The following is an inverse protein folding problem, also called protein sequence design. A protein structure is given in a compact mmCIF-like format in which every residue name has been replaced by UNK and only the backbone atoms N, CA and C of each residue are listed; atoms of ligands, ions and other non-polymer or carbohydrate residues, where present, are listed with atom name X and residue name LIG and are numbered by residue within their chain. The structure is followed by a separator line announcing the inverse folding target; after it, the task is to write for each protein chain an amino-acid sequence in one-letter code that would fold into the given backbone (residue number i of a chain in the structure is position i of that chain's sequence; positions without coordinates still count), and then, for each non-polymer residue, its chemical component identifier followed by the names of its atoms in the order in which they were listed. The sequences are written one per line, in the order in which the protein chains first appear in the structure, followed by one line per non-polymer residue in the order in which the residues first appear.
data_IF_148203416987
#
_entry.id   IF_148203416987
#
_cell.length_a   1.000
_cell.length_b   1.000
_cell.length_c   1.000
_cell.angle_alpha   90.00
_cell.angle_beta   90.00
_cell.angle_gamma   90.00
#
_symmetry.space_group_name_H-M   'P 1'
#
loop_
_entity.id
_entity.type
_entity.pdbx_description
1 polymer ?
#
# COMPACT_ATOMS: atom_id res chain seq x y z
N UNK A 1 -20.99 62.46 -10.65
CA UNK A 1 -20.95 62.06 -9.66
C UNK A 1 -20.81 60.66 -9.21
N UNK A 2 -20.02 60.03 -9.70
CA UNK A 2 -20.11 58.43 -10.20
C UNK A 2 -19.66 57.35 -8.70
N UNK A 3 -20.91 56.58 -8.49
CA UNK A 3 -20.72 55.82 -7.11
C UNK A 3 -19.91 54.57 -7.60
N UNK A 4 -18.65 54.65 -6.90
CA UNK A 4 -18.60 52.97 -7.02
C UNK A 4 -18.86 52.53 -6.24
N UNK A 5 -19.41 50.64 -6.37
CA UNK A 5 -19.99 49.89 -5.09
C UNK A 5 -18.59 49.30 -5.22
N UNK A 6 -18.21 48.95 -4.33
CA UNK A 6 -17.26 47.98 -3.65
C UNK A 6 -17.82 46.63 -3.56
N UNK A 7 -17.98 45.52 -4.25
CA UNK A 7 -18.19 44.23 -4.39
C UNK A 7 -17.01 43.45 -3.55
N UNK A 8 -17.61 43.22 -2.00
CA UNK A 8 -16.66 42.36 -0.94
C UNK A 8 -16.98 40.97 -1.75
N UNK A 9 -16.12 40.58 -2.03
CA UNK A 9 -16.17 39.03 -2.20
C UNK A 9 -15.76 38.62 -0.83
N UNK A 10 -16.47 37.43 -0.36
CA UNK A 10 -16.07 37.57 1.16
C UNK A 10 -15.48 35.74 0.34
N UNK A 11 -14.29 35.46 0.26
CA UNK A 11 -13.63 34.43 0.72
C UNK A 11 -14.30 33.08 1.71
N UNK A 12 -15.18 32.62 1.05
CA UNK A 12 -15.33 31.70 2.32
C UNK A 12 -13.99 30.45 2.76
N UNK A 13 -13.22 30.50 3.37
CA UNK A 13 -12.39 29.27 3.43
C UNK A 13 -13.15 29.01 4.47
N UNK A 14 -13.24 27.11 3.67
CA UNK A 14 -13.70 25.91 4.69
C UNK A 14 -12.26 25.47 5.19
N UNK A 15 -12.40 25.90 6.26
CA UNK A 15 -11.15 25.14 6.97
C UNK A 15 -11.51 23.84 6.97
N UNK A 16 -10.48 22.80 5.68
CA UNK A 16 -10.27 21.25 6.39
C UNK A 16 -9.27 21.34 7.29
N UNK A 17 -10.45 20.94 8.87
CA UNK A 17 -9.84 20.99 10.03
C UNK A 17 -8.78 19.93 9.53
N UNK A 18 -7.39 20.13 9.99
CA UNK A 18 -6.36 19.34 9.73
C UNK A 18 -6.66 17.99 11.17
N UNK A 19 -6.74 16.83 10.43
CA UNK A 19 -7.37 15.89 11.34
C UNK A 19 -5.70 15.80 11.74
N UNK A 20 -5.60 15.68 13.31
CA UNK A 20 -4.29 15.28 14.23
C UNK A 20 -4.29 13.62 14.05
N UNK A 21 -2.70 13.74 14.28
CA UNK A 21 -2.31 12.50 14.68
C UNK A 21 -2.88 11.77 15.64
N UNK A 22 -3.28 10.33 15.24
CA UNK A 22 -3.85 9.79 16.39
C UNK A 22 -3.20 9.72 17.86
N UNK A 23 -3.91 9.70 18.61
CA UNK A 23 -3.78 9.75 20.20
C UNK A 23 -3.34 8.17 20.85
N UNK A 24 -4.11 7.24 20.21
CA UNK A 24 -4.66 6.11 20.66
C UNK A 24 -5.79 5.39 19.87
N UNK A 25 -5.67 3.74 20.11
CA UNK A 25 -6.87 3.15 19.39
C UNK A 25 -7.37 2.56 20.49
N UNK A 26 -8.58 1.63 19.43
CA UNK A 26 -9.13 0.35 20.56
C UNK A 26 -8.32 -0.68 20.71
N UNK A 27 -8.69 -1.50 21.24
CA UNK A 27 -8.24 -2.70 21.30
C UNK A 27 -8.40 -3.70 20.40
N UNK A 28 -7.15 -4.24 19.87
CA UNK A 28 -7.22 -5.44 18.96
C UNK A 28 -9.03 -5.92 18.62
N UNK A 29 -9.82 -5.98 17.68
CA UNK A 29 -10.65 -7.28 17.79
C UNK A 29 -10.43 -8.02 16.42
N UNK A 30 -10.81 -9.33 16.40
CA UNK A 30 -10.53 -10.34 14.86
C UNK A 30 -11.39 -9.94 14.18
N UNK A 31 -10.92 -9.53 13.18
CA UNK A 31 -11.66 -9.40 12.03
C UNK A 31 -12.00 -10.59 11.05
N UNK A 32 -11.41 -11.12 10.47
CA UNK A 32 -10.97 -12.43 9.53
C UNK A 32 -9.92 -13.34 10.55
N UNK A 33 -10.91 -14.74 10.18
CA UNK A 33 -10.33 -15.57 10.65
C UNK A 33 -10.49 -16.85 9.86
N UNK A 34 -9.48 -17.63 9.77
CA UNK A 34 -9.07 -18.46 8.54
C UNK A 34 -8.06 -19.76 8.90
N UNK A 35 -8.22 -20.97 8.49
CA UNK A 35 -7.40 -21.90 8.68
C UNK A 35 -6.43 -22.17 8.08
N UNK A 36 -6.43 -21.25 6.71
CA UNK A 36 -4.92 -21.31 5.92
C UNK A 36 -4.01 -20.05 6.02
N UNK A 37 -4.18 -19.45 6.98
CA UNK A 37 -3.26 -18.29 7.50
C UNK A 37 -3.53 -17.11 6.30
N UNK A 38 -4.24 -15.79 6.74
CA UNK A 38 -4.23 -14.81 5.87
C UNK A 38 -3.18 -13.81 6.14
N UNK A 39 -2.66 -13.29 5.22
CA UNK A 39 -1.67 -12.05 5.49
C UNK A 39 -2.28 -11.08 4.52
N UNK A 40 -1.13 -9.80 4.99
CA UNK A 40 -1.19 -8.72 3.49
C UNK A 40 -2.74 -8.01 3.41
N UNK A 41 -2.89 -7.49 4.61
CA UNK A 41 -3.97 -6.67 4.16
C UNK A 41 -4.35 -5.41 3.26
N UNK A 42 -5.73 -5.42 2.33
CA UNK A 42 -5.64 -3.87 1.93
C UNK A 42 -7.09 -3.76 1.75
N UNK A 43 -7.37 -2.86 2.24
CA UNK A 43 -8.70 -1.96 1.94
C UNK A 43 -8.89 -1.52 0.97
N UNK A 44 -10.26 -1.84 0.45
CA UNK A 44 -11.16 -0.84 -0.87
C UNK A 44 -11.21 0.42 -1.13
N UNK A 45 -11.04 1.09 -1.83
CA UNK A 45 -11.33 2.94 -1.76
C UNK A 45 -12.14 2.76 -1.04
N UNK A 46 -13.50 2.70 -0.84
CA UNK A 46 -14.59 3.00 -0.12
C UNK A 46 -14.40 2.49 1.61
N UNK A 47 -13.58 1.41 1.69
CA UNK A 47 -13.63 1.00 3.16
C UNK A 47 -14.50 0.09 3.14
N UNK A 48 -15.27 -0.89 2.55
CA UNK A 48 -16.47 -1.62 2.46
C UNK A 48 -16.02 -2.80 2.45
N UNK A 49 -14.69 -2.95 1.50
CA UNK A 49 -14.26 -4.59 1.54
C UNK A 49 -12.78 -4.26 1.77
N UNK A 50 -12.17 -5.50 2.21
CA UNK A 50 -11.00 -5.82 2.51
C UNK A 50 -10.64 -7.03 1.72
N UNK A 51 -9.13 -7.14 0.70
CA UNK A 51 -8.64 -8.33 0.13
C UNK A 51 -7.17 -8.99 1.20
N UNK A 52 -7.11 -9.71 1.42
CA UNK A 52 -5.52 -10.68 2.19
C UNK A 52 -5.83 -11.66 0.83
N UNK A 53 -4.35 -12.09 1.56
CA UNK A 53 -3.86 -13.59 0.47
C UNK A 53 -3.01 -14.48 1.88
N UNK A 54 -2.75 -15.06 1.44
CA UNK A 54 -2.14 -16.10 2.09
C UNK A 54 -0.62 -16.31 2.05
N UNK A 55 -0.30 -17.17 2.82
CA UNK A 55 0.97 -17.66 2.46
C UNK A 55 1.93 -17.82 0.90
N UNK A 56 3.18 -17.39 1.11
CA UNK A 56 3.80 -16.43 -0.71
C UNK A 56 2.90 -15.89 -1.50
N UNK A 57 2.14 -15.11 -1.00
CA UNK A 57 1.21 -14.62 -1.54
C UNK A 57 0.56 -15.13 -2.52
N UNK A 58 0.24 -16.52 -1.89
CA UNK A 58 -0.80 -17.42 -3.47
C UNK A 58 -2.38 -16.84 -2.88
N UNK A 59 -2.49 -16.97 -4.13
CA UNK A 59 -4.27 -16.85 -4.11
C UNK A 59 -4.76 -15.33 -3.87
N UNK A 60 -5.86 -14.61 -3.66
CA UNK A 60 -6.72 -13.35 -2.91
C UNK A 60 -7.97 -13.83 -2.63
N UNK A 61 -8.37 -13.62 -1.02
CA UNK A 61 -9.66 -13.65 -0.55
C UNK A 61 -10.31 -12.25 -0.51
N UNK A 62 -11.14 -12.21 -0.47
CA UNK A 62 -12.13 -10.85 -0.52
C UNK A 62 -13.43 -10.79 0.54
N UNK A 63 -12.82 -10.18 2.04
CA UNK A 63 -14.49 -10.00 2.51
C UNK A 63 -15.03 -8.76 2.66
N UNK A 64 -15.82 -8.65 3.35
CA UNK A 64 -16.86 -7.38 3.69
C UNK A 64 -16.33 -6.89 4.13
N UNK A 65 -16.51 -5.38 4.93
CA UNK A 65 -15.85 -4.26 5.53
C UNK A 65 -16.01 -5.39 7.42
N UNK A 66 -16.83 -5.96 7.83
CA UNK A 66 -17.27 -6.56 9.12
C UNK A 66 -16.07 -8.43 8.87
N UNK A 67 -15.31 -8.68 7.84
CA UNK A 67 -14.94 -9.59 7.81
C UNK A 67 -15.62 -11.08 7.25
N UNK A 68 -17.28 -10.41 7.14
CA UNK A 68 -18.03 -11.35 6.83
C UNK A 68 -18.45 -11.85 5.63
N UNK A 69 -18.77 -13.14 4.62
CA UNK A 69 -18.47 -13.17 3.30
C UNK A 69 -17.41 -13.34 2.69
N UNK A 70 -15.87 -13.98 3.63
CA UNK A 70 -14.81 -14.02 2.98
C UNK A 70 -15.19 -15.39 1.84
N UNK A 71 -14.60 -14.61 0.67
CA UNK A 71 -14.56 -15.86 -0.45
C UNK A 71 -13.27 -16.03 -0.98
N UNK A 72 -12.70 -16.84 -2.05
CA UNK A 72 -11.73 -16.92 -3.09
C UNK A 72 -12.11 -15.92 -4.19
N UNK A 73 -10.94 -15.10 -4.73
CA UNK A 73 -11.18 -14.58 -5.88
C UNK A 73 -10.24 -15.08 -6.82
N UNK A 74 -9.34 -15.53 -6.65
CA UNK A 74 -8.12 -16.32 -7.32
C UNK A 74 -7.66 -17.20 -6.71
N UNK A 75 -6.76 -18.33 -7.22
CA UNK A 75 -5.55 -19.25 -6.28
C UNK A 75 -4.22 -19.08 -6.81
N UNK A 76 -4.25 -17.83 -7.92
CA UNK A 76 -2.57 -18.18 -8.69
C UNK A 76 -1.88 -17.67 -7.62
N UNK A 77 -0.75 -18.09 -7.92
CA UNK A 77 0.52 -17.97 -6.98
C UNK A 77 1.40 -16.61 -7.46
N UNK A 78 1.52 -16.20 -6.23
CA UNK A 78 2.19 -14.73 -6.50
C UNK A 78 1.03 -13.72 -6.31
N UNK A 79 -0.48 -13.99 -6.38
CA UNK A 79 -1.30 -13.19 -7.03
C UNK A 79 -1.15 -11.66 -6.38
N UNK A 80 -1.31 -12.27 -4.17
CA UNK A 80 -1.56 -11.34 -4.03
C UNK A 80 -0.41 -10.57 -3.40
N UNK A 81 0.94 -10.54 -3.88
CA UNK A 81 1.37 -10.05 -3.95
C UNK A 81 2.12 -7.97 -4.13
N UNK A 82 1.69 -7.18 -3.31
CA UNK A 82 1.45 -5.96 -3.87
C UNK A 82 -0.09 -5.65 -4.93
N UNK A 83 -0.67 -6.77 -4.32
CA UNK A 83 -1.80 -7.01 -5.16
C UNK A 83 -2.82 -5.13 -4.68
N UNK A 84 -3.55 -4.97 -5.56
CA UNK A 84 -4.10 -3.52 -5.24
C UNK A 84 -5.64 -3.23 -6.00
N UNK A 85 -6.57 -2.82 -5.49
CA UNK A 85 -7.78 -2.54 -5.91
C UNK A 85 -7.71 -1.50 -7.04
N UNK A 86 -8.78 -0.93 -7.68
CA UNK A 86 -9.09 -0.56 -8.48
C UNK A 86 -9.97 0.76 -8.00
N UNK A 87 -9.56 2.24 -8.69
CA UNK A 87 -10.41 2.89 -8.31
C UNK A 87 -11.81 3.07 -6.95
N UNK A 88 -12.32 2.36 -8.09
CA UNK A 88 -13.82 1.77 -7.96
C UNK A 88 -14.49 0.67 -7.33
N UNK A 89 -13.18 0.40 -6.86
CA UNK A 89 -13.35 -0.97 -5.81
C UNK A 89 -13.89 -2.03 -6.52
N UNK A 90 -13.80 -2.93 -7.47
CA UNK A 90 -14.56 -3.58 -8.48
C UNK A 90 -13.74 -4.52 -8.98
N UNK A 91 -12.18 -4.44 -9.03
CA UNK A 91 -11.27 -4.88 -9.48
C UNK A 91 -10.25 -5.04 -8.71
N UNK A 92 -9.55 -6.95 -8.71
CA UNK A 92 -8.01 -6.36 -8.15
C UNK A 92 -6.97 -6.53 -9.18
N UNK A 93 -5.97 -6.19 -8.82
CA UNK A 93 -4.59 -6.48 -9.99
C UNK A 93 -3.72 -6.92 -9.06
N UNK A 94 -2.95 -7.68 -9.95
CA UNK A 94 -2.15 -8.48 -9.13
C UNK A 94 -1.23 -9.04 -10.53
N UNK A 95 0.06 -9.54 -10.13
CA UNK A 95 1.41 -10.00 -10.49
C UNK A 95 1.12 -11.79 -10.36
N UNK A 96 1.02 -12.71 -11.21
CA UNK A 96 1.14 -14.04 -11.14
C UNK A 96 2.38 -15.09 -11.23
N UNK A 97 2.77 -15.57 -10.63
CA UNK A 97 3.99 -16.45 -10.87
C UNK A 97 3.47 -17.74 -11.72
N UNK A 98 4.00 -18.28 -13.39
CA UNK A 98 3.82 -19.37 -13.56
C UNK A 98 5.08 -19.94 -13.42
N UNK A 99 4.98 -21.01 -13.40
CA UNK A 99 6.75 -22.15 -13.34
C UNK A 99 6.34 -22.67 -14.61
N UNK A 100 7.61 -22.91 -15.74
CA UNK A 100 7.26 -24.07 -16.81
C UNK A 100 8.45 -23.96 -16.92
N UNK A 101 8.64 -25.63 -17.59
CA UNK A 101 10.70 -25.72 -17.40
C UNK A 101 11.78 -25.19 -16.78
N UNK A 102 11.36 -25.11 -15.15
CA UNK A 102 12.32 -24.96 -14.15
C UNK A 102 12.17 -23.29 -14.52
N UNK A 103 11.74 -22.24 -14.85
CA UNK A 103 11.53 -21.09 -14.96
C UNK A 103 10.57 -20.63 -14.26
N UNK A 104 10.81 -19.51 -13.82
CA UNK A 104 9.52 -18.52 -13.24
C UNK A 104 9.27 -17.76 -14.16
N UNK A 105 7.89 -17.50 -14.59
CA UNK A 105 7.09 -16.75 -15.32
C UNK A 105 6.27 -15.96 -14.29
N UNK A 106 6.43 -14.43 -15.05
CA UNK A 106 4.89 -13.54 -14.75
C UNK A 106 3.66 -13.16 -15.85
N UNK A 107 2.86 -12.91 -15.09
CA UNK A 107 1.79 -12.58 -16.11
C UNK A 107 0.97 -11.14 -14.75
N UNK A 108 0.29 -10.97 -15.74
CA UNK A 108 -0.35 -9.25 -15.58
C UNK A 108 -2.08 -9.65 -15.87
N UNK A 109 -2.47 -9.73 -14.21
CA UNK A 109 -4.24 -10.10 -14.40
C UNK A 109 -4.62 -9.12 -13.74
N UNK A 110 -6.49 -8.70 -14.37
CA UNK A 110 -7.08 -8.35 -13.33
C UNK A 110 -8.12 -9.48 -13.09
N UNK A 111 -8.91 -9.14 -11.73
CA UNK A 111 -10.23 -10.09 -11.54
C UNK A 111 -10.96 -8.96 -11.09
N UNK A 112 -11.86 -9.54 -11.40
CA UNK A 112 -13.98 -8.70 -10.80
C UNK A 112 -13.33 -9.42 -9.08
N UNK A 113 -13.62 -8.36 -8.41
CA UNK A 113 -13.79 -8.73 -7.21
C UNK A 113 -15.03 -9.12 -6.59
N UNK A 114 -16.46 -9.21 -7.00
CA UNK A 114 -17.78 -9.85 -6.59
C UNK A 114 -17.49 -11.22 -7.07
N UNK A 115 -17.13 -11.47 -8.77
CA UNK A 115 -17.08 -12.88 -9.24
C UNK A 115 -16.10 -13.83 -9.03
N UNK A 116 -15.02 -13.69 -9.48
CA UNK A 116 -13.52 -13.54 -9.87
C UNK A 116 -13.37 -13.83 -10.90
N UNK A 117 -14.11 -13.23 -12.23
CA UNK A 117 -14.01 -13.42 -13.62
C UNK A 117 -12.58 -12.74 -13.77
N UNK A 118 -11.62 -13.11 -14.50
CA UNK A 118 -9.78 -13.16 -15.08
C UNK A 118 -10.14 -12.46 -16.03
N UNK A 119 -8.94 -11.06 -16.47
CA UNK A 119 -8.43 -10.89 -17.58
C UNK A 119 -7.33 -10.72 -17.33
N UNK A 120 -6.55 -10.85 -18.17
CA UNK A 120 -5.02 -11.45 -18.74
C UNK A 120 -4.69 -9.98 -19.30
N UNK A 121 -3.87 -9.48 -18.88
CA UNK A 121 -3.62 -7.94 -19.23
C UNK A 121 -2.02 -8.18 -20.24
N UNK A 122 -1.38 -8.87 -19.49
CA UNK A 122 0.21 -9.76 -19.86
C UNK A 122 0.29 -10.91 -19.57
N UNK A 123 0.49 -11.81 -20.90
CA UNK A 123 0.70 -12.60 -21.01
C UNK A 123 2.22 -13.14 -20.42
N UNK A 124 2.46 -14.86 -19.86
CA UNK A 124 3.82 -15.39 -19.63
C UNK A 124 4.82 -14.42 -20.44
N UNK A 125 5.58 -14.09 -19.64
CA UNK A 125 6.72 -12.94 -19.70
C UNK A 125 7.78 -13.39 -18.88
N UNK A 126 9.19 -12.73 -18.60
CA UNK A 126 10.07 -12.69 -18.03
C UNK A 126 10.49 -11.19 -17.63
N UNK A 127 10.09 -10.52 -18.71
CA UNK A 127 10.73 -9.08 -19.22
C UNK A 127 9.84 -8.14 -17.96
N UNK A 128 8.88 -8.34 -16.76
CA UNK A 128 8.53 -7.52 -16.23
C UNK A 128 9.32 -7.38 -15.19
N UNK A 129 9.70 -5.75 -14.63
CA UNK A 129 10.69 -5.20 -14.05
C UNK A 129 10.73 -4.96 -12.96
N UNK A 130 8.83 -4.66 -12.88
CA UNK A 130 8.19 -4.34 -11.29
C UNK A 130 7.07 -5.20 -11.07
N UNK A 131 6.09 -4.55 -10.21
CA UNK A 131 4.71 -4.42 -10.13
C UNK A 131 4.06 -3.63 -11.22
N UNK A 132 2.94 -4.68 -11.51
CA UNK A 132 1.86 -3.19 -12.51
C UNK A 132 0.98 -2.35 -11.14
N UNK A 133 0.43 -1.35 -11.73
CA UNK A 133 0.39 -0.23 -10.80
C UNK A 133 -1.00 -0.04 -11.72
N UNK A 134 -2.27 0.79 -10.74
CA UNK A 134 -3.58 1.57 -11.74
C UNK A 134 -2.79 2.44 -11.84
N UNK A 135 -3.35 3.15 -13.46
CA UNK A 135 -2.57 4.41 -13.42
C UNK A 135 -4.61 5.64 -13.80
N UNK A 136 -5.10 4.64 -13.86
CA UNK A 136 -7.02 5.04 -13.38
C UNK A 136 -7.62 4.14 -13.07
N UNK A 137 -9.11 4.22 -13.89
CA UNK A 137 -10.22 3.00 -13.38
C UNK A 137 -9.82 2.21 -14.50
N UNK A 138 -9.62 2.88 -15.49
CA UNK A 138 -9.11 1.50 -17.05
C UNK A 138 -7.95 0.71 -17.12
N UNK A 139 -7.11 1.74 -16.97
CA UNK A 139 -5.59 1.80 -17.12
C UNK A 139 -4.73 0.81 -16.32
N UNK A 140 -3.33 0.40 -16.43
CA UNK A 140 -3.22 -0.47 -15.60
C UNK A 140 -1.49 -0.37 -16.39
N UNK A 141 -0.56 0.56 -15.74
CA UNK A 141 0.72 0.58 -15.96
C UNK A 141 1.59 -0.56 -15.44
N UNK A 142 2.55 -0.83 -16.76
CA UNK A 142 3.20 -2.03 -16.42
C UNK A 142 4.77 -2.04 -17.55
N UNK A 143 5.67 -1.73 -16.27
CA UNK A 143 6.94 -1.89 -15.97
C UNK A 143 7.43 -3.21 -16.63
N UNK A 144 8.86 -2.88 -17.91
CA UNK A 144 9.36 -4.29 -18.51
C UNK A 144 10.59 -3.34 -18.77
N UNK A 145 11.63 -4.46 -19.41
CA UNK A 145 12.94 -4.43 -19.88
C UNK A 145 12.77 -3.24 -21.35
N UNK A 146 11.83 -3.29 -22.16
CA UNK A 146 12.17 -2.57 -23.27
C UNK A 146 10.87 -0.93 -22.41
N UNK A 147 10.78 -0.67 -21.40
CA UNK A 147 9.98 0.58 -21.11
C UNK A 147 8.95 0.40 -20.39
N UNK A 148 8.21 1.39 -19.92
CA UNK A 148 6.89 1.82 -19.39
C UNK A 148 5.48 1.64 -19.99
N UNK A 149 4.55 0.80 -20.22
CA UNK A 149 3.48 0.96 -21.26
C UNK A 149 2.18 1.19 -20.02
N UNK A 150 0.89 1.11 -21.16
CA UNK A 150 -0.24 1.19 -20.15
C UNK A 150 -1.21 0.46 -21.14
N UNK A 151 -2.02 -0.28 -20.35
CA UNK A 151 -2.91 -1.10 -20.60
C UNK A 151 -4.18 -0.95 -20.83
N UNK A 152 -5.18 -0.53 -21.61
CA UNK A 152 -6.26 -0.57 -21.21
C UNK A 152 -7.38 -2.18 -20.72
N UNK A 153 -7.85 -2.14 -19.25
CA UNK A 153 -8.01 -3.79 -19.00
C UNK A 153 -9.50 -3.96 -19.23
N UNK A 154 -10.16 -3.18 -20.60
CA UNK A 154 -11.34 -3.41 -21.33
C UNK A 154 -10.94 -3.59 -22.76
N UNK A 155 -9.83 -3.01 -23.53
CA UNK A 155 -10.19 -3.09 -24.82
C UNK A 155 -8.60 -4.19 -25.11
N UNK A 156 -8.03 -4.01 -24.18
CA UNK A 156 -6.40 -4.80 -24.12
C UNK A 156 -5.39 -3.87 -24.84
N UNK A 157 -5.97 -3.21 -24.98
CA UNK A 157 -4.98 -1.78 -26.08
C UNK A 157 -3.96 -1.42 -24.93
N UNK A 158 -2.51 -1.72 -25.55
CA UNK A 158 -1.58 -1.19 -24.95
C UNK A 158 -1.00 -0.16 -25.91
N UNK A 159 -0.28 1.33 -25.23
CA UNK A 159 0.51 2.06 -25.62
C UNK A 159 1.75 2.33 -24.30
N UNK A 160 2.63 3.55 -25.35
CA UNK A 160 3.69 3.59 -24.48
C UNK A 160 3.12 4.58 -23.11
N UNK A 161 3.47 4.34 -21.95
CA UNK A 161 3.71 5.20 -21.04
C UNK A 161 3.54 6.83 -21.42
N UNK A 162 2.88 7.45 -20.56
CA UNK A 162 3.46 9.32 -20.34
C UNK A 162 3.87 9.69 -19.77
N UNK A 163 4.87 10.68 -19.95
CA UNK A 163 5.76 11.01 -18.58
C UNK A 163 4.87 11.24 -16.97
N UNK A 164 3.87 11.75 -17.34
CA UNK A 164 3.16 11.60 -16.00
C UNK A 164 2.91 10.35 -15.21
N UNK A 165 2.32 9.03 -16.05
CA UNK A 165 2.62 8.09 -15.97
C UNK A 165 3.52 7.34 -15.17
N UNK A 166 4.88 7.29 -16.00
CA UNK A 166 6.23 6.83 -15.17
C UNK A 166 6.49 7.70 -14.19
N UNK A 167 6.38 8.88 -14.26
CA UNK A 167 6.87 9.24 -12.56
C UNK A 167 5.97 8.48 -11.59
N UNK A 168 4.54 8.55 -11.87
CA UNK A 168 3.78 7.80 -10.83
C UNK A 168 4.36 6.09 -10.16
N UNK A 169 5.07 5.66 -11.65
CA UNK A 169 5.17 4.31 -11.42
C UNK A 169 6.50 4.16 -10.33
N UNK A 170 7.49 5.26 -10.76
CA UNK A 170 8.73 6.20 -10.09
C UNK A 170 8.96 6.01 -8.39
N UNK A 171 7.54 6.92 -7.92
CA UNK A 171 7.00 7.23 -6.81
C UNK A 171 6.40 5.76 -5.90
N UNK A 172 5.76 5.11 -6.34
CA UNK A 172 5.55 3.72 -6.24
C UNK A 172 6.28 2.18 -6.29
N UNK A 173 7.50 2.57 -6.75
CA UNK A 173 8.43 1.44 -7.06
C UNK A 173 9.33 1.61 -6.56
N UNK A 174 9.88 0.42 -5.56
CA UNK A 174 11.20 0.37 -5.08
C UNK A 174 12.18 0.61 -5.64
N UNK A 175 12.28 0.13 -7.22
CA UNK A 175 13.36 0.49 -7.66
C UNK A 175 13.42 2.22 -7.92
N UNK A 176 12.32 2.91 -8.62
CA UNK A 176 11.98 4.30 -9.10
C UNK A 176 12.59 5.07 -7.92
N UNK A 177 12.11 4.77 -6.37
CA UNK A 177 12.40 5.61 -4.82
C UNK A 177 14.08 5.43 -5.19
N UNK A 178 14.60 4.22 -5.14
CA UNK A 178 15.73 4.20 -5.50
C UNK A 178 16.51 4.73 -5.86
N UNK A 179 16.54 4.97 -7.46
CA UNK A 179 16.89 5.62 -8.76
C UNK A 179 17.09 7.04 -8.05
N UNK A 180 15.64 7.34 -7.18
CA UNK A 180 15.96 9.10 -7.09
C UNK A 180 16.87 9.17 -5.92
N UNK A 181 16.80 8.43 -4.88
CA UNK A 181 17.85 8.31 -3.22
C UNK A 181 19.21 8.01 -3.58
N UNK A 182 19.71 6.96 -4.98
CA UNK A 182 20.76 6.72 -4.98
C UNK A 182 21.90 7.50 -5.37
N UNK A 183 21.48 8.73 -5.85
CA UNK A 183 22.47 10.05 -6.08
C UNK A 183 23.17 10.39 -4.44
N UNK A 184 22.21 9.35 -3.51
CA UNK A 184 22.96 10.29 -2.08
C UNK A 184 23.77 9.35 -1.88
N UNK A 185 25.01 9.20 -1.49
CA UNK A 185 25.92 8.82 -0.83
C UNK A 185 26.25 7.63 -0.12
N UNK A 186 24.71 8.41 1.22
CA UNK A 186 24.43 7.27 2.37
C UNK A 186 23.65 6.05 1.79
N UNK A 187 23.08 6.13 0.98
CA UNK A 187 22.00 4.83 0.20
C UNK A 187 22.27 4.95 -0.91
N UNK A 188 23.88 4.63 -1.60
CA UNK A 188 24.29 3.31 -2.89
C UNK A 188 23.90 2.51 -2.27
N UNK A 189 23.71 1.37 -2.96
CA UNK A 189 23.59 -0.04 -2.99
C UNK A 189 22.83 -0.46 -1.70
N UNK A 190 21.63 0.45 -1.21
CA UNK A 190 20.78 0.05 -0.68
C UNK A 190 19.43 0.09 -1.10
N UNK A 191 19.08 -1.75 -0.51
CA UNK A 191 17.95 -1.77 -0.47
C UNK A 191 17.08 -1.28 -0.23
N UNK A 192 16.04 -1.00 -1.17
CA UNK A 192 14.48 0.11 -0.61
C UNK A 192 13.33 -0.50 -0.73
N UNK A 193 12.86 -0.67 0.23
CA UNK A 193 11.32 -1.67 0.28
C UNK A 193 9.85 -0.73 0.70
N UNK A 194 8.88 -1.35 0.37
CA UNK A 194 7.58 -0.67 0.84
C UNK A 194 7.59 0.86 0.82
N UNK A 195 8.02 1.04 -0.74
CA UNK A 195 7.71 2.97 -1.04
C UNK A 195 6.35 3.00 -1.25
N UNK A 196 5.63 3.99 -0.42
CA UNK A 196 4.17 4.58 -0.13
C UNK A 196 4.63 6.48 -0.23
N UNK A 197 3.44 6.49 -1.45
CA UNK A 197 3.23 8.46 -1.61
C UNK A 197 2.28 8.92 -1.02
N UNK A 198 2.69 9.78 0.07
CA UNK A 198 1.57 10.23 1.06
C UNK A 198 0.42 10.37 0.30
N UNK A 199 -1.17 10.90 0.60
CA UNK A 199 -2.26 11.01 0.30
C UNK A 199 -2.55 12.94 -0.36
N UNK A 200 -1.30 13.21 -0.29
CA UNK A 200 -0.97 14.77 -1.29
C UNK A 200 -0.23 14.85 -1.98
N UNK A 201 0.31 13.68 -2.28
CA UNK A 201 1.76 13.61 -3.47
C UNK A 201 3.10 13.75 -3.24
N UNK A 202 3.41 14.49 -2.24
CA UNK A 202 4.67 15.43 -2.04
C UNK A 202 5.53 14.82 -1.47
N UNK A 203 5.10 13.74 -0.31
CA UNK A 203 6.52 12.96 0.12
C UNK A 203 6.08 11.66 -0.26
N UNK A 204 7.62 10.68 -0.32
CA UNK A 204 7.27 9.04 -0.10
C UNK A 204 8.29 8.57 1.01
N UNK A 205 7.47 7.92 1.64
CA UNK A 205 8.00 7.21 3.02
C UNK A 205 8.50 5.73 2.54
N UNK A 206 9.81 5.52 3.07
CA UNK A 206 10.01 4.20 2.43
C UNK A 206 11.15 3.50 3.62
N UNK A 207 11.57 2.23 3.49
CA UNK A 207 11.96 1.29 4.58
C UNK A 207 13.22 0.78 3.94
N UNK A 208 14.35 1.26 4.45
CA UNK A 208 15.68 0.43 4.63
C UNK A 208 15.56 -0.74 5.20
N UNK A 209 16.06 -1.85 4.96
CA UNK A 209 16.49 -2.72 5.72
C UNK A 209 17.31 -2.69 6.63
N UNK A 210 17.30 -3.35 8.02
CA UNK A 210 18.14 -2.72 9.09
C UNK A 210 19.01 -1.48 9.49
N UNK A 211 18.00 -0.52 8.85
CA UNK A 211 18.20 1.05 9.08
C UNK A 211 16.92 1.93 9.57
N UNK A 212 15.67 1.29 8.61
CA UNK A 212 14.12 1.47 9.26
C UNK A 212 13.91 2.28 8.66
N UNK A 213 12.96 3.24 8.75
CA UNK A 213 12.02 4.10 7.77
C UNK A 213 12.27 5.45 7.50
N UNK A 214 12.56 6.23 6.77
CA UNK A 214 12.79 7.13 6.07
C UNK A 214 11.84 7.83 5.08
N UNK A 215 11.63 9.42 4.94
CA UNK A 215 11.07 10.07 4.23
C UNK A 215 11.40 10.73 3.31
N UNK A 216 11.14 11.02 1.72
CA UNK A 216 11.68 12.28 1.21
C UNK A 216 10.79 12.95 0.84
N UNK A 217 10.74 13.75 -0.34
CA UNK A 217 9.97 14.77 -1.55
C UNK A 217 9.76 13.35 -2.29
N UNK A 218 8.43 13.65 -3.00
CA UNK A 218 8.18 13.16 -4.24
C UNK A 218 9.22 13.18 -5.90
N UNK A 219 10.09 14.14 -5.23
CA UNK A 219 11.55 14.12 -6.34
C UNK A 219 12.46 13.48 -5.81
N UNK A 220 12.67 12.73 -4.93
CA UNK A 220 13.80 12.20 -4.31
C UNK A 220 14.59 13.23 -3.26
N UNK A 221 13.83 14.39 -3.65
CA UNK A 221 15.15 15.08 -2.18
C UNK A 221 14.72 15.22 -0.86
N UNK A 222 15.42 15.89 0.09
CA UNK A 222 15.19 15.83 1.23
C UNK A 222 15.20 14.80 1.95
N UNK A 223 15.69 13.90 1.79
CA UNK A 223 15.85 12.73 2.76
C UNK A 223 16.02 12.67 3.96
N UNK A 224 15.50 12.07 4.68
CA UNK A 224 15.33 11.90 6.27
C UNK A 224 15.18 10.70 6.76
N UNK A 225 16.04 10.24 7.89
CA UNK A 225 15.47 9.13 8.96
C UNK A 225 14.47 9.60 9.41
N UNK A 226 13.05 8.78 9.85
CA UNK A 226 12.07 9.06 10.14
C UNK A 226 12.39 8.27 11.95
N UNK A 227 11.87 7.15 11.85
CA UNK A 227 11.71 5.90 13.29
C UNK A 227 12.49 4.49 12.57
N UNK A 228 13.28 3.86 13.85
CA UNK A 228 13.06 2.42 13.68
C UNK A 228 11.73 2.05 13.27
N UNK A 229 11.80 0.77 12.22
CA UNK A 229 10.31 0.33 12.19
C UNK A 229 10.36 -0.12 10.32
N UNK A 230 9.01 -0.93 9.66
CA UNK A 230 8.93 -1.53 8.72
C UNK A 230 7.43 -1.51 8.50
N UNK A 231 7.00 -1.61 7.38
CA UNK A 231 6.01 -1.56 6.59
C UNK A 231 4.98 -0.02 6.73
N UNK A 232 5.65 0.93 6.32
CA UNK A 232 4.87 2.86 6.47
C UNK A 232 3.90 2.58 5.48
N UNK A 233 2.38 3.15 6.14
CA UNK A 233 1.74 3.56 5.70
C UNK A 233 1.08 4.97 6.12
N UNK A 234 0.63 5.74 4.96
CA UNK A 234 -0.14 7.00 5.25
C UNK A 234 -1.04 6.74 5.88
N UNK A 235 -1.33 8.19 6.78
CA UNK A 235 -2.73 8.18 7.20
C UNK A 235 -3.03 10.03 6.43
N UNK A 236 -4.59 9.96 6.06
CA UNK A 236 -4.79 11.67 5.40
C UNK A 236 -4.74 12.43 5.96
N UNK A 237 -3.99 12.68 7.60
CA UNK A 237 -3.48 13.70 7.68
C UNK A 237 -1.83 13.82 7.64
N UNK A 238 -1.44 13.28 6.86
CA UNK A 238 -0.05 13.07 6.36
C UNK A 238 0.82 12.48 7.85
N UNK A 239 0.41 11.98 8.66
CA UNK A 239 1.49 11.05 9.52
C UNK A 239 1.65 9.83 8.92
N UNK A 240 1.98 8.55 9.58
CA UNK A 240 2.52 7.02 9.34
C UNK A 240 1.98 6.31 10.18
N UNK A 241 1.15 5.24 9.91
CA UNK A 241 1.52 3.91 10.67
C UNK A 241 2.50 3.11 10.35
N UNK A 242 3.12 2.48 11.03
CA UNK A 242 4.60 1.45 10.97
C UNK A 242 4.20 0.52 12.23
N UNK A 243 5.24 -0.84 11.74
CA UNK A 243 5.44 -1.55 12.64
C UNK A 243 6.77 -1.76 13.21
N UNK A 244 7.01 -1.75 14.67
CA UNK A 244 8.68 -2.01 15.09
C UNK A 244 8.08 -3.88 15.65
N UNK A 245 9.37 -4.43 14.74
CA UNK A 245 9.43 -5.87 15.07
C UNK A 245 10.51 -6.36 16.14
N UNK A 246 10.43 -7.02 16.83
CA UNK A 246 11.47 -8.02 17.79
C UNK A 246 11.55 -9.32 17.15
N UNK A 247 13.00 -9.14 16.90
CA UNK A 247 13.09 -10.86 16.61
C UNK A 247 14.39 -11.28 17.17
N UNK A 248 14.31 -13.07 17.28
CA UNK A 248 15.91 -13.81 17.75
C UNK A 248 16.45 -14.74 16.68
N UNK A 249 16.26 -13.97 15.52
CA UNK A 249 17.02 -14.89 14.22
C UNK A 249 16.30 -15.73 13.42
N UNK A 250 15.25 -16.32 14.16
CA UNK A 250 14.80 -17.13 13.56
C UNK A 250 13.26 -16.91 13.42
N UNK A 251 12.50 -16.29 14.80
CA UNK A 251 11.25 -16.24 14.42
C UNK A 251 10.93 -14.70 14.69
N UNK A 252 9.82 -13.92 14.69
CA UNK A 252 9.43 -13.16 15.31
C UNK A 252 8.78 -13.25 16.82
N UNK A 253 9.86 -12.23 17.54
CA UNK A 253 9.10 -12.46 19.30
C UNK A 253 8.27 -12.07 19.73
N UNK A 254 7.90 -10.01 19.00
CA UNK A 254 6.88 -9.11 19.12
C UNK A 254 6.55 -8.20 18.26
N UNK A 255 5.77 -7.51 17.98
CA UNK A 255 5.63 -6.21 17.13
C UNK A 255 4.33 -5.86 18.03
N UNK A 256 4.96 -4.13 17.48
CA UNK A 256 3.62 -3.09 17.82
C UNK A 256 3.76 -2.10 16.83
N UNK A 257 2.16 -1.85 16.48
CA UNK A 257 2.01 -0.64 15.59
C UNK A 257 2.16 0.76 16.36
N UNK A 258 2.35 1.46 15.66
CA UNK A 258 2.54 2.71 16.17
C UNK A 258 2.16 3.72 15.04
N UNK A 259 1.78 5.07 15.51
CA UNK A 259 1.86 6.26 14.42
C UNK A 259 2.44 7.20 15.07
N UNK A 260 3.29 8.02 13.55
CA UNK A 260 4.13 8.76 13.96
C UNK A 260 3.89 10.15 12.98
N UNK A 261 4.09 11.05 13.50
CA UNK A 261 4.01 12.61 13.02
C UNK A 261 5.04 13.24 12.46
N UNK A 262 5.37 12.62 11.51
CA UNK A 262 6.45 12.72 10.45
C UNK A 262 7.26 14.49 10.63
N UNK A 263 7.00 15.67 11.12
CA UNK A 263 7.29 16.70 10.94
C UNK A 263 7.67 16.58 12.48
N UNK A 264 7.05 15.94 13.54
CA UNK A 264 7.97 16.28 14.77
C UNK A 264 8.69 15.17 14.65
N UNK A 265 8.49 13.79 14.39
CA UNK A 265 9.15 12.88 14.71
C UNK A 265 8.11 11.71 16.26
N UNK A 266 7.07 12.74 16.78
CA UNK A 266 6.89 12.10 17.87
C UNK A 266 5.72 10.77 17.12
N UNK A 267 6.03 9.41 18.16
CA UNK A 267 5.45 8.48 17.53
C UNK A 267 4.43 8.29 19.09
N UNK A 268 3.33 7.47 18.77
CA UNK A 268 2.19 7.05 19.92
C UNK A 268 2.24 5.28 19.20
N UNK A 269 1.99 4.86 20.35
CA UNK A 269 2.13 3.28 20.55
C UNK A 269 0.38 3.42 20.84
N UNK A 270 0.23 1.90 19.64
CA UNK A 270 -1.26 1.92 19.31
C UNK A 270 -1.90 0.49 19.44
N UNK A 271 -0.70 -0.43 19.33
CA UNK A 271 -0.98 -1.88 20.08
C UNK A 271 -0.19 -2.21 21.54
N UNK A 272 -0.61 -1.26 22.75
CA UNK A 272 0.11 -1.54 23.79
C UNK A 272 -0.48 -2.82 24.39
N UNK A 273 0.62 -3.58 25.34
CA UNK A 273 -0.34 -5.10 25.77
C UNK A 273 -0.74 -5.83 25.31
N UNK A 274 -0.66 -5.97 23.71
CA UNK A 274 -1.39 -7.17 23.46
C UNK A 274 -0.48 -8.66 23.86
N UNK A 275 -0.89 -9.52 23.46
CA UNK A 275 -0.33 -10.72 23.19
C UNK A 275 -0.05 -11.12 21.47
N UNK A 276 0.37 -9.76 20.80
CA UNK A 276 0.19 -10.27 19.65
C UNK A 276 1.34 -10.29 18.52
N UNK A 277 1.71 -10.28 17.11
CA UNK A 277 2.40 -10.13 16.61
C UNK A 277 2.57 -9.01 15.69
N UNK A 278 1.47 -8.10 15.28
CA UNK A 278 0.71 -7.76 14.12
C UNK A 278 1.77 -7.07 13.57
N UNK A 279 1.89 -7.68 12.06
CA UNK A 279 2.13 -7.08 10.58
C UNK A 279 1.71 -6.16 9.64
N UNK A 280 2.26 -5.89 8.58
CA UNK A 280 1.64 -5.54 7.75
C UNK A 280 0.76 -4.64 7.63
N UNK A 281 0.44 -3.40 8.29
CA UNK A 281 -0.85 -2.71 8.55
C UNK A 281 -1.16 -1.89 7.34
N UNK A 282 -2.40 -2.13 7.54
CA UNK A 282 -2.88 -1.38 6.26
C UNK A 282 -4.13 -0.41 7.05
N UNK A 283 -4.18 0.76 6.22
CA UNK A 283 -5.55 1.91 6.68
C UNK A 283 -5.81 2.13 5.77
N UNK A 284 -7.74 2.60 6.25
CA UNK A 284 -8.95 2.75 5.42
C UNK A 284 -8.41 3.95 5.06
N UNK A 285 -8.84 4.37 3.52
CA UNK A 285 -8.95 5.97 2.78
C UNK A 285 -9.44 7.01 4.26
N UNK A 286 -10.03 6.76 5.01
CA UNK A 286 -10.59 7.61 5.65
C UNK A 286 -9.95 7.91 7.01
N UNK A 287 -8.72 6.69 7.47
CA UNK A 287 -7.73 6.95 8.16
C UNK A 287 -8.28 6.56 9.80
N UNK A 288 -9.19 6.02 9.63
CA UNK A 288 -10.59 5.27 11.18
C UNK A 288 -10.08 4.35 11.28
N UNK A 289 -9.76 3.13 10.70
CA UNK A 289 -9.71 1.56 10.72
C UNK A 289 -8.26 1.46 10.40
N UNK A 290 -7.72 0.63 10.98
CA UNK A 290 -6.25 -0.16 10.96
C UNK A 290 -6.49 -1.81 10.99
N UNK A 291 -6.39 -2.63 9.53
CA UNK A 291 -6.06 -3.74 9.93
C UNK A 291 -5.07 -4.55 9.88
N UNK A 292 -4.72 -5.57 10.43
CA UNK A 292 -3.16 -6.01 10.21
C UNK A 292 -3.30 -7.87 10.44
N UNK A 293 -2.09 -8.18 10.05
CA UNK A 293 -2.41 -9.77 10.72
C UNK A 293 -1.85 -10.43 11.49
N UNK A 294 -1.67 -11.05 12.25
CA UNK A 294 -1.32 -11.61 13.72
C UNK A 294 -0.04 -12.63 13.43
N UNK A 295 1.20 -12.93 13.31
CA UNK A 295 1.78 -13.97 13.02
C UNK A 295 1.79 -14.89 14.24
N UNK A 296 1.36 -14.68 15.01
CA UNK A 296 0.55 -15.93 15.98
C UNK A 296 -0.20 -17.32 15.18
N UNK A 297 -1.25 -16.21 14.88
CA UNK A 297 -2.74 -17.35 14.17
C UNK A 297 -3.09 -17.57 12.90
N UNK A 298 -2.07 -16.25 11.98
CA UNK A 298 -2.20 -16.07 10.78
C UNK A 298 -3.76 -15.64 10.49
N UNK A 299 -4.45 -14.45 11.52
CA UNK A 299 -5.35 -14.28 11.10
C UNK A 299 -5.74 -12.52 10.92
N UNK A 300 -6.43 -11.70 10.81
CA UNK A 300 -6.41 -10.26 10.40
C UNK A 300 -7.61 -10.09 11.61
N UNK A 301 -6.97 -9.03 12.24
CA UNK A 301 -7.96 -8.09 12.95
C UNK A 301 -7.53 -6.41 12.51
N UNK A 302 -8.08 -5.91 13.68
CA UNK A 302 -8.10 -4.59 13.15
C UNK A 302 -8.67 -3.59 14.68
N UNK A 303 -7.73 -2.37 14.70
CA UNK A 303 -7.81 -1.77 15.88
C UNK A 303 -8.54 -0.01 15.14
N UNK A 304 -9.10 0.54 15.54
CA UNK A 304 -9.86 2.08 15.44
C UNK A 304 -9.23 2.73 15.88
N UNK A 305 -8.57 3.74 15.21
CA UNK A 305 -8.28 4.99 15.68
C UNK A 305 -8.80 6.11 16.25
N UNK A 306 -8.50 6.68 17.31
CA UNK A 306 -9.10 7.72 18.35
C UNK A 306 -7.96 8.92 18.34
N UNK A 307 -8.11 10.20 16.99
CA UNK A 307 -7.79 11.36 17.50
C UNK A 307 -7.80 12.40 18.36
#
# INVERSE_FOLDING_TARGET
MTKQTFLTLALSMLGVAAMAQPRSASEPTLLIKSSQGLMAPVWSPSGDKIAVTSDNYDGIWVADADGSNLRQVTCCSGAGYKMQWSADGTKLLGRTNVVSDNRVFHEVKVWNAADGAETTLVGKTRELTGTPLWNDAERVMISGERGASSVNTRSLKRTSATAADVYTMMVNDPAGVADKVASLKDFSGAIIINPALSHDGKQVAFQVPGKGIFTCNSDGSGVAYLCKGSHPAWLPDNSLIYTVVTDNGESFTGSDIYAVDVATGKAVLLTANTDMIPLTPAVTRDGKRVAFENAKDACIYEITLKY
#
